data_IF_273365665904
#
_entry.id   IF_273365665904
#
_cell.length_a   1.000
_cell.length_b   1.000
_cell.length_c   1.000
_cell.angle_alpha   90.00
_cell.angle_beta   90.00
_cell.angle_gamma   90.00
#
_symmetry.space_group_name_H-M   'P 1'
#
loop_
_entity.id
_entity.type
_entity.pdbx_description
1 polymer ?
2 non-polymer ?
3 water ?
#
# COMPACT_ATOMS: atom_id res chain seq x y z
N UNK A 1 -18.85 -7.61 19.05
CA UNK A 1 -17.52 -7.15 18.56
C UNK A 1 -16.47 -8.22 18.85
N UNK A 2 -15.37 -8.24 18.09
CA UNK A 2 -14.24 -9.16 18.33
C UNK A 2 -13.27 -8.37 19.20
N UNK A 3 -12.65 -9.17 20.13
CA UNK A 3 -11.80 -8.41 21.07
C UNK A 3 -10.48 -7.94 20.45
N UNK A 4 -9.93 -8.75 19.56
CA UNK A 4 -8.59 -8.54 18.99
C UNK A 4 -8.74 -8.66 17.49
N UNK A 5 -9.44 -7.70 16.83
CA UNK A 5 -9.62 -7.76 15.37
C UNK A 5 -8.26 -7.79 14.69
N UNK A 6 -8.09 -8.65 13.68
CA UNK A 6 -6.77 -8.84 13.05
C UNK A 6 -6.61 -7.92 11.85
N UNK A 7 -7.64 -7.18 11.43
CA UNK A 7 -7.56 -6.24 10.29
C UNK A 7 -8.74 -5.27 10.35
N UNK A 8 -8.81 -4.33 9.43
CA UNK A 8 -9.89 -3.31 9.43
C UNK A 8 -11.23 -3.92 9.04
N UNK A 9 -11.26 -5.12 8.44
CA UNK A 9 -12.54 -5.81 8.14
C UNK A 9 -13.17 -6.31 9.43
N UNK A 10 -12.40 -6.89 10.32
CA UNK A 10 -12.91 -7.35 11.62
C UNK A 10 -13.21 -6.16 12.53
N UNK A 11 -12.54 -5.01 12.36
CA UNK A 11 -12.81 -3.79 13.15
C UNK A 11 -14.08 -3.11 12.64
N UNK A 12 -14.40 -3.24 11.35
CA UNK A 12 -15.55 -2.54 10.73
C UNK A 12 -16.80 -3.31 11.12
N UNK A 13 -16.69 -4.63 11.12
CA UNK A 13 -17.80 -5.52 11.51
C UNK A 13 -18.03 -5.30 13.02
N UNK A 14 -17.02 -4.76 13.72
CA UNK A 14 -17.14 -4.36 15.16
C UNK A 14 -18.00 -3.09 15.28
N UNK A 15 -18.61 -2.65 14.16
CA UNK A 15 -19.53 -1.49 14.12
C UNK A 15 -18.80 -0.17 13.96
N UNK A 16 -17.52 -0.19 13.59
CA UNK A 16 -16.71 1.03 13.47
C UNK A 16 -16.73 1.46 11.99
N UNK A 17 -17.55 2.44 11.62
CA UNK A 17 -17.89 2.73 10.20
C UNK A 17 -17.27 4.05 9.77
N UNK A 18 -16.65 4.77 10.69
CA UNK A 18 -15.95 6.05 10.45
C UNK A 18 -14.52 5.66 10.10
N UNK A 19 -14.04 6.18 9.00
CA UNK A 19 -12.61 6.03 8.66
C UNK A 19 -11.81 6.72 9.77
N UNK A 20 -10.65 6.17 10.09
CA UNK A 20 -9.69 6.79 11.00
C UNK A 20 -8.82 5.74 11.65
N UNK A 21 -8.23 6.06 12.83
CA UNK A 21 -7.24 5.18 13.45
C UNK A 21 -7.93 4.14 14.31
N UNK A 22 -7.55 2.89 14.14
CA UNK A 22 -8.02 1.74 14.94
C UNK A 22 -6.85 0.89 15.38
N UNK A 23 -7.03 0.19 16.49
CA UNK A 23 -6.07 -0.86 16.86
C UNK A 23 -6.48 -2.18 16.20
N UNK A 24 -5.55 -2.82 15.50
CA UNK A 24 -5.67 -4.24 15.13
C UNK A 24 -4.60 -5.04 15.87
N UNK A 25 -4.75 -6.34 15.80
CA UNK A 25 -3.90 -7.26 16.56
C UNK A 25 -3.42 -8.34 15.61
N UNK A 26 -2.13 -8.39 15.34
CA UNK A 26 -1.69 -9.34 14.28
C UNK A 26 -1.91 -10.79 14.76
N UNK A 27 -2.50 -11.64 13.92
CA UNK A 27 -2.82 -13.03 14.28
C UNK A 27 -3.84 -13.05 15.43
N UNK A 28 -4.60 -11.99 15.63
CA UNK A 28 -5.55 -11.88 16.77
C UNK A 28 -4.86 -11.95 18.13
N UNK A 29 -3.57 -11.61 18.21
CA UNK A 29 -2.75 -11.74 19.45
C UNK A 29 -2.77 -10.39 20.15
N UNK A 30 -3.29 -10.32 21.36
CA UNK A 30 -3.35 -9.10 22.18
C UNK A 30 -1.93 -8.52 22.41
N UNK A 31 -0.86 -9.30 22.27
CA UNK A 31 0.51 -8.77 22.43
C UNK A 31 1.07 -8.24 21.11
N UNK A 32 0.28 -8.22 20.02
CA UNK A 32 0.79 -7.75 18.70
C UNK A 32 -0.13 -6.63 18.21
N UNK A 33 -0.41 -5.65 19.06
CA UNK A 33 -1.26 -4.49 18.73
C UNK A 33 -0.53 -3.63 17.71
N UNK A 34 -1.28 -3.07 16.80
CA UNK A 34 -0.76 -2.21 15.72
C UNK A 34 -1.83 -1.16 15.45
N UNK A 35 -1.48 0.12 15.50
CA UNK A 35 -2.42 1.20 15.14
C UNK A 35 -2.41 1.31 13.62
N UNK A 36 -3.58 1.30 13.01
CA UNK A 36 -3.68 1.42 11.55
C UNK A 36 -4.73 2.45 11.23
N UNK A 37 -4.61 3.06 10.05
CA UNK A 37 -5.71 3.86 9.48
C UNK A 37 -6.61 2.92 8.68
N UNK A 38 -7.89 2.90 9.02
CA UNK A 38 -8.92 2.10 8.32
C UNK A 38 -9.71 3.05 7.42
N UNK A 39 -9.76 2.71 6.12
CA UNK A 39 -10.69 3.34 5.16
C UNK A 39 -11.96 2.52 5.20
N UNK A 40 -12.99 3.07 5.85
CA UNK A 40 -14.23 2.34 6.07
C UNK A 40 -15.29 2.74 5.02
N UNK A 41 -14.95 3.53 4.01
CA UNK A 41 -15.97 4.03 3.04
C UNK A 41 -15.72 3.51 1.62
N UNK A 42 -14.47 3.40 1.16
CA UNK A 42 -14.22 2.96 -0.23
C UNK A 42 -14.66 1.50 -0.47
N UNK A 43 -15.41 1.26 -1.56
CA UNK A 43 -15.92 -0.07 -1.99
C UNK A 43 -16.19 -0.95 -0.76
N UNK A 44 -17.10 -0.52 0.12
CA UNK A 44 -17.58 -1.35 1.25
C UNK A 44 -16.75 -1.24 2.52
N UNK A 45 -15.59 -0.60 2.45
CA UNK A 45 -14.79 -0.35 3.68
C UNK A 45 -13.95 -1.53 4.09
N UNK A 46 -13.51 -1.49 5.33
CA UNK A 46 -12.73 -2.54 6.00
C UNK A 46 -11.28 -2.60 5.50
N UNK A 47 -10.75 -1.51 4.96
CA UNK A 47 -9.41 -1.53 4.33
C UNK A 47 -8.37 -1.00 5.33
N UNK A 48 -7.27 -1.72 5.50
CA UNK A 48 -6.05 -1.18 6.17
C UNK A 48 -5.36 -0.35 5.09
N UNK A 49 -5.24 0.94 5.33
CA UNK A 49 -4.39 1.78 4.45
C UNK A 49 -2.93 1.54 4.84
N UNK A 50 -2.07 1.31 3.86
CA UNK A 50 -0.63 1.10 4.13
C UNK A 50 0.28 2.10 3.43
N UNK A 51 -0.23 2.89 2.51
CA UNK A 51 0.53 3.98 1.86
C UNK A 51 -0.46 5.12 1.68
N UNK A 52 -0.07 6.34 2.02
CA UNK A 52 -0.86 7.53 1.61
C UNK A 52 0.11 8.60 1.13
N UNK A 53 -0.13 9.14 -0.08
CA UNK A 53 0.55 10.33 -0.59
C UNK A 53 -0.54 11.38 -0.81
N UNK A 54 -0.29 12.62 -0.43
CA UNK A 54 -1.36 13.65 -0.59
C UNK A 54 -0.77 15.08 -0.64
N UNK A 55 0.44 15.32 -0.16
CA UNK A 55 0.92 16.74 -0.07
C UNK A 55 2.43 16.89 -0.16
N UNK A 56 3.25 15.85 -0.17
CA UNK A 56 4.71 15.94 -0.26
C UNK A 56 5.36 16.39 1.05
N UNK A 57 4.65 16.40 2.18
CA UNK A 57 5.32 16.86 3.44
C UNK A 57 6.28 15.77 3.94
N UNK A 58 6.02 14.49 3.69
CA UNK A 58 6.83 13.38 4.24
C UNK A 58 7.89 12.92 3.24
N UNK A 59 9.05 12.52 3.72
CA UNK A 59 10.16 11.99 2.89
C UNK A 59 9.99 10.48 2.67
N UNK A 60 9.87 10.02 1.42
CA UNK A 60 9.76 8.58 1.08
C UNK A 60 11.09 8.02 0.58
N UNK A 61 12.12 8.85 0.49
CA UNK A 61 13.46 8.37 0.06
C UNK A 61 14.17 7.93 1.33
N UNK A 62 13.74 6.77 1.82
CA UNK A 62 14.19 6.22 3.10
C UNK A 62 14.81 4.85 2.90
N UNK A 63 15.53 4.42 3.93
CA UNK A 63 16.34 3.20 3.87
C UNK A 63 15.54 1.94 4.16
N UNK A 64 16.19 0.79 3.99
CA UNK A 64 15.62 -0.55 4.21
C UNK A 64 14.95 -0.60 5.58
N UNK A 65 15.67 -0.24 6.65
CA UNK A 65 15.14 -0.35 8.03
C UNK A 65 13.84 0.44 8.14
N UNK A 66 13.80 1.64 7.54
CA UNK A 66 12.60 2.50 7.57
C UNK A 66 11.45 1.82 6.83
N UNK A 67 11.72 1.29 5.65
CA UNK A 67 10.67 0.59 4.87
C UNK A 67 10.22 -0.68 5.56
N UNK A 68 11.13 -1.37 6.27
CA UNK A 68 10.71 -2.59 7.01
C UNK A 68 9.83 -2.23 8.20
N UNK A 69 10.11 -1.13 8.88
CA UNK A 69 9.42 -0.79 10.16
C UNK A 69 8.21 0.11 9.97
N UNK A 70 8.18 0.89 8.90
CA UNK A 70 7.14 1.91 8.70
C UNK A 70 7.59 3.27 9.20
N UNK A 71 6.98 4.32 8.68
CA UNK A 71 7.30 5.71 9.02
C UNK A 71 6.12 6.60 8.66
N UNK A 72 6.09 7.77 9.26
CA UNK A 72 5.14 8.83 8.92
C UNK A 72 4.02 8.98 9.90
N UNK A 73 3.02 9.73 9.50
CA UNK A 73 1.83 10.09 10.27
C UNK A 73 0.66 9.35 9.59
N UNK A 74 0.10 8.35 10.24
CA UNK A 74 -1.04 7.54 9.71
C UNK A 74 -2.21 8.38 9.28
N UNK A 75 -2.37 9.53 9.89
CA UNK A 75 -3.50 10.43 9.52
C UNK A 75 -3.20 11.24 8.27
N UNK A 76 -1.94 11.24 7.81
CA UNK A 76 -1.47 12.06 6.69
C UNK A 76 -0.65 11.13 5.79
N UNK A 77 0.59 11.49 5.45
CA UNK A 77 1.42 10.68 4.56
C UNK A 77 2.23 9.70 5.39
N UNK A 78 2.19 8.43 5.00
CA UNK A 78 2.91 7.39 5.76
C UNK A 78 3.09 6.14 4.90
N UNK A 79 3.92 5.26 5.45
CA UNK A 79 4.18 3.88 4.97
C UNK A 79 4.05 2.94 6.17
N UNK A 80 3.19 1.92 6.07
CA UNK A 80 2.90 1.06 7.25
C UNK A 80 4.05 0.15 7.65
N UNK A 81 4.94 -0.21 6.75
CA UNK A 81 6.02 -1.13 7.07
C UNK A 81 5.87 -2.49 6.42
N UNK A 82 6.95 -2.98 5.82
CA UNK A 82 6.95 -4.29 5.13
C UNK A 82 6.75 -5.43 6.13
N UNK A 83 7.29 -5.32 7.34
CA UNK A 83 7.13 -6.42 8.32
C UNK A 83 5.65 -6.53 8.68
N UNK A 84 4.99 -5.39 8.90
CA UNK A 84 3.54 -5.35 9.15
C UNK A 84 2.82 -5.95 7.96
N UNK A 85 3.16 -5.55 6.73
CA UNK A 85 2.42 -6.07 5.56
C UNK A 85 2.61 -7.57 5.42
N UNK A 86 3.82 -8.07 5.66
CA UNK A 86 4.06 -9.51 5.60
C UNK A 86 3.15 -10.21 6.62
N UNK A 87 3.14 -9.72 7.86
CA UNK A 87 2.42 -10.42 8.95
C UNK A 87 0.91 -10.35 8.68
N UNK A 88 0.41 -9.23 8.16
CA UNK A 88 -1.05 -9.09 7.87
C UNK A 88 -1.36 -10.08 6.73
N UNK A 89 -0.63 -10.01 5.61
CA UNK A 89 -0.98 -10.82 4.41
C UNK A 89 -0.81 -12.32 4.69
N UNK A 90 -0.02 -12.69 5.70
CA UNK A 90 0.14 -14.10 6.12
C UNK A 90 -1.09 -14.65 6.83
N UNK A 91 -2.00 -13.79 7.33
CA UNK A 91 -3.16 -14.16 8.20
C UNK A 91 -4.29 -14.78 7.40
N UNK A 92 -4.26 -14.68 6.09
CA UNK A 92 -5.38 -15.10 5.25
C UNK A 92 -5.16 -14.71 3.82
N UNK A 93 -6.19 -14.79 2.99
CA UNK A 93 -6.10 -14.36 1.57
C UNK A 93 -6.56 -12.90 1.49
N UNK A 94 -5.62 -11.97 1.22
CA UNK A 94 -5.91 -10.53 1.11
C UNK A 94 -5.96 -10.08 -0.35
N UNK A 95 -6.73 -9.01 -0.52
CA UNK A 95 -6.89 -8.23 -1.78
C UNK A 95 -6.26 -6.85 -1.58
N UNK A 96 -5.60 -6.34 -2.63
CA UNK A 96 -5.03 -4.99 -2.69
C UNK A 96 -6.02 -4.08 -3.39
N UNK A 97 -6.19 -2.87 -2.90
CA UNK A 97 -6.85 -1.78 -3.63
C UNK A 97 -5.94 -0.57 -3.66
N UNK A 98 -5.88 0.09 -4.82
CA UNK A 98 -5.13 1.33 -4.99
C UNK A 98 -6.16 2.36 -5.44
N UNK A 99 -6.24 3.48 -4.72
CA UNK A 99 -7.05 4.66 -5.08
C UNK A 99 -6.13 5.79 -5.48
N UNK A 100 -6.39 6.39 -6.64
CA UNK A 100 -5.58 7.49 -7.19
C UNK A 100 -6.53 8.66 -7.45
N UNK A 101 -6.01 9.86 -7.25
CA UNK A 101 -6.77 11.09 -7.60
C UNK A 101 -5.77 12.15 -8.01
N UNK A 102 -6.08 12.87 -9.07
CA UNK A 102 -5.17 13.89 -9.60
C UNK A 102 -6.06 14.91 -10.31
N UNK A 103 -6.00 16.17 -9.86
CA UNK A 103 -6.77 17.26 -10.50
C UNK A 103 -8.22 16.83 -10.73
N UNK A 104 -8.85 16.24 -9.71
CA UNK A 104 -10.28 15.89 -9.68
C UNK A 104 -10.58 14.56 -10.37
N UNK A 105 -9.66 14.03 -11.15
CA UNK A 105 -9.87 12.71 -11.81
C UNK A 105 -9.51 11.61 -10.82
N UNK A 106 -10.28 10.53 -10.82
CA UNK A 106 -10.02 9.35 -9.95
C UNK A 106 -9.89 8.09 -10.79
N UNK A 107 -9.12 7.16 -10.27
CA UNK A 107 -9.05 5.81 -10.87
C UNK A 107 -8.74 4.86 -9.73
N UNK A 108 -8.88 3.57 -9.97
CA UNK A 108 -8.56 2.57 -8.96
C UNK A 108 -8.08 1.30 -9.64
N UNK A 109 -7.41 0.49 -8.85
CA UNK A 109 -7.03 -0.88 -9.22
C UNK A 109 -7.30 -1.78 -8.03
N UNK A 110 -7.79 -2.97 -8.29
CA UNK A 110 -7.95 -4.03 -7.28
C UNK A 110 -7.20 -5.23 -7.79
N UNK A 111 -6.48 -5.92 -6.91
CA UNK A 111 -5.86 -7.22 -7.20
C UNK A 111 -6.45 -8.19 -6.19
N UNK A 112 -7.16 -9.20 -6.67
CA UNK A 112 -7.86 -10.17 -5.80
C UNK A 112 -6.92 -10.97 -4.91
N UNK A 113 -5.65 -11.13 -5.29
CA UNK A 113 -4.64 -11.81 -4.46
C UNK A 113 -3.46 -10.88 -4.28
N UNK A 114 -3.11 -10.60 -3.02
CA UNK A 114 -1.99 -9.72 -2.66
C UNK A 114 -1.30 -10.27 -1.45
N UNK A 115 0.00 -10.48 -1.56
CA UNK A 115 0.77 -10.88 -0.38
C UNK A 115 2.15 -10.22 -0.43
N UNK A 116 2.78 -10.15 0.72
CA UNK A 116 4.18 -9.66 0.84
C UNK A 116 4.94 -10.72 1.65
N UNK A 117 6.01 -11.25 1.09
CA UNK A 117 6.81 -12.28 1.79
C UNK A 117 7.58 -11.70 2.96
N UNK A 118 8.25 -12.57 3.71
CA UNK A 118 9.02 -12.10 4.87
C UNK A 118 10.40 -11.64 4.43
N UNK A 119 11.14 -11.17 5.39
CA UNK A 119 12.47 -10.55 5.13
C UNK A 119 13.41 -11.47 4.37
N UNK A 120 13.32 -12.80 4.56
CA UNK A 120 14.23 -13.77 3.88
C UNK A 120 13.86 -13.83 2.39
N UNK A 121 12.68 -13.33 2.00
CA UNK A 121 12.24 -13.18 0.57
C UNK A 121 12.53 -11.76 0.05
N UNK A 122 13.19 -10.92 0.85
CA UNK A 122 13.30 -9.46 0.64
C UNK A 122 11.88 -8.92 0.35
N UNK A 123 10.92 -9.36 1.16
CA UNK A 123 9.51 -8.85 1.14
C UNK A 123 8.91 -8.97 -0.27
N UNK A 124 9.04 -10.17 -0.87
CA UNK A 124 8.59 -10.48 -2.27
C UNK A 124 7.13 -10.09 -2.43
N UNK A 125 6.82 -9.36 -3.50
CA UNK A 125 5.42 -8.99 -3.84
C UNK A 125 4.73 -10.13 -4.61
N UNK A 126 3.50 -10.46 -4.26
CA UNK A 126 2.56 -11.24 -5.11
C UNK A 126 1.34 -10.37 -5.36
N UNK A 127 0.98 -10.14 -6.62
CA UNK A 127 -0.25 -9.41 -7.00
C UNK A 127 -0.82 -10.11 -8.21
N UNK A 128 -2.04 -10.54 -8.09
CA UNK A 128 -2.73 -11.24 -9.19
C UNK A 128 -4.19 -10.77 -9.17
N UNK A 129 -4.88 -11.03 -10.26
CA UNK A 129 -6.34 -10.87 -10.35
C UNK A 129 -6.74 -9.39 -10.38
N UNK A 130 -6.33 -8.71 -11.44
CA UNK A 130 -6.58 -7.28 -11.67
C UNK A 130 -8.02 -7.00 -12.07
N UNK A 131 -8.57 -5.95 -11.49
CA UNK A 131 -9.73 -5.24 -12.07
C UNK A 131 -9.52 -3.75 -11.79
N UNK A 132 -10.17 -2.91 -12.57
CA UNK A 132 -10.22 -1.48 -12.31
C UNK A 132 -10.10 -0.60 -13.51
N UNK A 133 -9.81 0.67 -13.23
CA UNK A 133 -9.82 1.75 -14.24
C UNK A 133 -8.42 2.36 -14.40
N UNK A 134 -7.50 2.11 -13.45
CA UNK A 134 -6.17 2.77 -13.50
C UNK A 134 -5.28 2.12 -14.55
N UNK A 135 -5.61 0.89 -14.94
CA UNK A 135 -4.72 0.10 -15.80
C UNK A 135 -3.83 -0.79 -14.98
N UNK A 136 -3.57 -2.00 -15.44
CA UNK A 136 -2.84 -3.02 -14.66
C UNK A 136 -1.33 -2.71 -14.69
N UNK A 137 -0.87 -1.79 -13.86
CA UNK A 137 0.57 -1.39 -13.80
C UNK A 137 1.33 -2.21 -12.76
N UNK A 138 0.66 -2.91 -11.83
CA UNK A 138 1.36 -3.80 -10.89
C UNK A 138 1.77 -5.11 -11.54
N UNK A 139 1.19 -5.53 -12.68
CA UNK A 139 1.58 -6.83 -13.28
C UNK A 139 3.09 -6.84 -13.52
N UNK A 140 3.64 -5.72 -14.02
CA UNK A 140 5.09 -5.56 -14.31
C UNK A 140 5.93 -5.96 -13.08
N UNK A 141 5.39 -5.67 -11.90
CA UNK A 141 6.12 -5.73 -10.62
C UNK A 141 5.91 -7.09 -9.92
N UNK A 142 4.96 -7.90 -10.37
CA UNK A 142 4.62 -9.18 -9.69
C UNK A 142 5.85 -10.04 -9.51
N UNK A 143 6.02 -10.53 -8.28
CA UNK A 143 7.07 -11.50 -7.95
C UNK A 143 8.38 -10.83 -7.59
N UNK A 144 8.47 -9.51 -7.63
CA UNK A 144 9.75 -8.82 -7.38
C UNK A 144 9.98 -8.57 -5.88
N UNK A 145 11.23 -8.68 -5.45
CA UNK A 145 11.58 -8.27 -4.07
C UNK A 145 11.52 -6.74 -3.96
N UNK A 146 11.51 -6.28 -2.73
CA UNK A 146 11.50 -4.84 -2.40
C UNK A 146 12.93 -4.34 -2.54
N UNK A 147 13.08 -3.05 -2.86
CA UNK A 147 14.38 -2.38 -3.08
C UNK A 147 14.36 -1.00 -2.45
N UNK A 148 15.40 -0.70 -1.68
CA UNK A 148 15.73 0.64 -1.20
C UNK A 148 17.16 0.93 -1.67
N UNK A 149 17.58 2.17 -1.51
CA UNK A 149 18.89 2.61 -2.04
C UNK A 149 19.98 1.79 -1.39
N UNK A 150 19.79 1.33 -0.15
CA UNK A 150 20.85 0.63 0.63
C UNK A 150 20.74 -0.88 0.55
N UNK A 151 19.77 -1.44 -0.18
CA UNK A 151 19.61 -2.90 -0.43
C UNK A 151 19.04 -3.07 -1.84
N UNK A 159 20.72 0.27 -9.48
CA UNK A 159 19.78 0.33 -8.32
C UNK A 159 18.70 1.40 -8.64
N UNK A 160 17.45 0.92 -8.79
CA UNK A 160 16.28 1.75 -9.19
C UNK A 160 15.89 2.75 -8.11
N UNK A 161 16.01 2.35 -6.83
CA UNK A 161 15.64 3.19 -5.68
C UNK A 161 16.54 4.42 -5.70
N UNK A 162 17.81 4.17 -5.93
CA UNK A 162 18.81 5.26 -5.99
C UNK A 162 18.55 6.11 -7.25
N UNK A 163 18.41 5.47 -8.42
CA UNK A 163 18.25 6.16 -9.73
C UNK A 163 17.02 7.08 -9.69
N UNK A 164 15.90 6.63 -9.10
CA UNK A 164 14.63 7.41 -9.06
C UNK A 164 14.39 8.01 -7.64
N UNK A 165 15.32 7.85 -6.69
CA UNK A 165 15.23 8.45 -5.32
C UNK A 165 13.86 8.08 -4.69
N UNK A 166 13.49 6.80 -4.77
CA UNK A 166 12.26 6.25 -4.17
C UNK A 166 12.54 4.88 -3.56
N UNK A 167 11.52 4.03 -3.45
CA UNK A 167 11.58 2.67 -2.91
C UNK A 167 10.40 1.93 -3.50
N UNK A 168 10.55 0.68 -3.85
CA UNK A 168 9.45 -0.11 -4.43
C UNK A 168 9.89 -1.54 -4.65
N UNK A 169 8.96 -2.37 -5.05
CA UNK A 169 9.23 -3.69 -5.66
C UNK A 169 9.75 -3.48 -7.10
N UNK A 170 10.90 -2.81 -7.26
CA UNK A 170 11.42 -2.39 -8.57
C UNK A 170 11.84 -3.60 -9.40
N UNK A 171 11.73 -3.42 -10.70
CA UNK A 171 12.19 -4.38 -11.72
C UNK A 171 13.28 -3.68 -12.52
N UNK A 172 12.96 -3.04 -13.64
CA UNK A 172 14.01 -2.35 -14.44
C UNK A 172 13.39 -1.22 -15.24
N UNK A 173 12.71 -0.27 -14.59
CA UNK A 173 12.65 -0.11 -13.14
C UNK A 173 11.19 -0.14 -12.67
N UNK A 174 10.28 0.60 -13.29
CA UNK A 174 8.92 0.68 -12.70
C UNK A 174 7.87 1.06 -13.71
N UNK A 175 6.65 0.60 -13.44
CA UNK A 175 5.41 1.18 -14.01
C UNK A 175 4.56 1.78 -12.87
N UNK A 176 4.86 1.40 -11.62
CA UNK A 176 4.27 2.01 -10.41
C UNK A 176 5.40 2.58 -9.56
N UNK A 177 5.26 3.82 -9.11
CA UNK A 177 6.31 4.47 -8.29
C UNK A 177 5.65 5.28 -7.18
N UNK A 178 4.70 4.71 -6.44
CA UNK A 178 3.87 5.51 -5.51
C UNK A 178 4.64 6.04 -4.29
N UNK A 179 5.89 5.57 -4.07
CA UNK A 179 6.78 6.08 -3.03
C UNK A 179 7.85 6.95 -3.68
N UNK A 180 7.55 7.50 -4.85
CA UNK A 180 8.47 8.41 -5.56
C UNK A 180 8.43 9.81 -5.02
N UNK A 181 9.13 10.70 -5.72
CA UNK A 181 9.25 12.12 -5.28
C UNK A 181 7.98 12.90 -5.58
N UNK A 182 7.38 13.51 -4.59
CA UNK A 182 6.09 14.21 -4.70
C UNK A 182 6.22 15.41 -5.64
N UNK A 183 5.28 15.55 -6.56
CA UNK A 183 5.15 16.63 -7.54
C UNK A 183 6.25 16.66 -8.58
N UNK A 184 7.02 15.60 -8.73
CA UNK A 184 8.18 15.58 -9.66
C UNK A 184 7.69 15.01 -11.00
N UNK A 185 7.44 15.88 -11.99
CA UNK A 185 6.93 15.44 -13.31
C UNK A 185 8.07 15.02 -14.23
N UNK A 186 9.34 15.06 -13.78
CA UNK A 186 10.44 14.57 -14.63
C UNK A 186 10.28 13.07 -14.82
N UNK A 187 10.62 12.57 -16.00
CA UNK A 187 10.39 11.15 -16.42
C UNK A 187 10.74 10.18 -15.29
N UNK A 188 9.75 9.40 -14.80
CA UNK A 188 9.95 8.27 -13.85
C UNK A 188 10.41 8.71 -12.46
N UNK A 189 10.46 10.01 -12.15
CA UNK A 189 10.92 10.51 -10.83
C UNK A 189 9.76 10.65 -9.85
N UNK A 190 8.51 10.71 -10.32
CA UNK A 190 7.39 11.13 -9.47
C UNK A 190 6.49 9.98 -9.02
N UNK A 191 5.37 10.38 -8.49
CA UNK A 191 4.34 9.44 -7.95
C UNK A 191 3.59 8.91 -9.18
N UNK A 192 4.12 7.83 -9.79
CA UNK A 192 3.65 7.43 -11.13
C UNK A 192 2.77 6.17 -11.04
N UNK A 193 1.76 6.13 -11.92
CA UNK A 193 1.01 4.92 -12.30
C UNK A 193 0.91 4.90 -13.81
N UNK A 194 1.87 4.24 -14.42
CA UNK A 194 2.15 4.50 -15.85
C UNK A 194 0.90 4.32 -16.71
N UNK A 195 0.09 3.29 -16.45
CA UNK A 195 -0.96 2.93 -17.42
C UNK A 195 -2.20 3.79 -17.14
N UNK A 196 -2.09 4.77 -16.26
CA UNK A 196 -3.10 5.83 -16.00
C UNK A 196 -2.54 7.16 -16.52
N UNK A 197 -1.39 7.61 -16.00
CA UNK A 197 -0.91 8.98 -16.29
C UNK A 197 0.53 9.02 -16.77
N UNK A 198 1.12 7.89 -17.07
CA UNK A 198 2.44 7.82 -17.67
C UNK A 198 3.55 8.15 -16.72
N UNK A 199 4.70 8.50 -17.27
CA UNK A 199 5.94 8.65 -16.45
C UNK A 199 6.31 10.12 -16.27
N UNK A 200 5.57 11.05 -16.90
CA UNK A 200 5.89 12.50 -16.80
C UNK A 200 4.71 13.25 -16.14
N UNK A 201 4.05 12.59 -15.20
CA UNK A 201 2.89 13.15 -14.47
C UNK A 201 2.88 12.56 -13.07
N UNK A 202 3.24 13.37 -12.07
CA UNK A 202 3.24 12.93 -10.66
C UNK A 202 1.85 13.07 -10.11
N UNK A 203 1.31 12.00 -9.53
CA UNK A 203 -0.10 11.94 -9.08
C UNK A 203 -0.23 12.60 -7.71
N UNK A 204 -1.21 13.48 -7.57
CA UNK A 204 -1.44 14.27 -6.35
C UNK A 204 -1.75 13.37 -5.16
N UNK A 205 -2.65 12.41 -5.31
CA UNK A 205 -3.18 11.62 -4.19
C UNK A 205 -3.10 10.15 -4.53
N UNK A 206 -2.57 9.36 -3.62
CA UNK A 206 -2.52 7.92 -3.84
C UNK A 206 -2.66 7.20 -2.51
N UNK A 207 -3.48 6.18 -2.48
CA UNK A 207 -3.51 5.25 -1.32
C UNK A 207 -3.39 3.82 -1.78
N UNK A 208 -2.64 3.01 -1.05
CA UNK A 208 -2.64 1.53 -1.19
C UNK A 208 -3.23 0.93 0.08
N UNK A 209 -4.10 -0.06 -0.05
CA UNK A 209 -4.82 -0.59 1.13
C UNK A 209 -5.17 -2.05 0.91
N UNK A 210 -5.45 -2.79 1.97
CA UNK A 210 -5.69 -4.24 1.86
C UNK A 210 -6.80 -4.69 2.80
N UNK A 211 -7.44 -5.77 2.40
CA UNK A 211 -8.45 -6.40 3.28
C UNK A 211 -8.65 -7.82 2.78
N UNK A 212 -9.31 -8.71 3.54
CA UNK A 212 -9.55 -10.07 3.04
C UNK A 212 -10.34 -10.10 1.73
N UNK A 213 -9.86 -10.89 0.79
CA UNK A 213 -10.51 -10.99 -0.53
C UNK A 213 -11.95 -11.49 -0.39
N UNK A 214 -12.24 -12.27 0.64
CA UNK A 214 -13.61 -12.80 0.84
C UNK A 214 -14.56 -11.81 1.49
N UNK A 215 -14.11 -10.59 1.84
CA UNK A 215 -14.96 -9.54 2.46
C UNK A 215 -16.19 -9.23 1.64
N UNK A 216 -16.08 -9.29 0.32
CA UNK A 216 -17.13 -8.92 -0.66
C UNK A 216 -18.32 -9.84 -0.47
N UNK A 217 -18.21 -10.93 0.30
CA UNK A 217 -19.40 -11.81 0.46
C UNK A 217 -19.44 -12.55 1.79
N UNK A 218 -19.01 -11.94 2.90
CA UNK A 218 -18.70 -12.72 4.13
C UNK A 218 -19.89 -12.87 5.09
X LIG B 1 6.66 2.34 12.90
X LIG B 1 3.99 5.28 11.91
X LIG B 1 5.20 5.59 12.66
X LIG B 1 6.09 4.56 12.90
X LIG B 1 5.78 3.25 12.47
X LIG B 1 6.60 2.05 14.24
X LIG B 1 7.92 1.36 16.25
X LIG B 1 4.30 1.48 11.43
X LIG B 1 9.41 0.97 16.39
X LIG B 1 9.97 1.16 14.98
X LIG B 1 4.64 2.91 11.74
X LIG B 1 3.80 3.96 11.44
X LIG B 1 7.64 1.09 14.77
X LIG B 1 5.70 2.48 14.98
X LIG B 1 8.86 1.27 14.11
X LIG B 1 2.53 3.77 10.24
#
# INVERSE_FOLDING_TARGET
SMPFPKDCSQAMLNGDTTSGLYTIYLNGDKAQALEVFCDMTSDGGGWIVFLRRKNGRENFYQNWKAYAAGFGDRREEFWLGLDNLNKITAQGQYELRVDLRDHGETAFAVYDKFSVGDAKTRYKLKVEGYSGTAGDSMAYHNGRSFSTFDKDTDSAITNCALSYKGAFWYRNCHRVNLMGRYGDNNHSQGVNWFHWKGHEHSIQFAEMKLRPSNFRNLEG
NTV N1 C4 C5 C6 C7 C8 C10 C1 C11 C12 C2 C3 C9 O1 O2 CL1
#
